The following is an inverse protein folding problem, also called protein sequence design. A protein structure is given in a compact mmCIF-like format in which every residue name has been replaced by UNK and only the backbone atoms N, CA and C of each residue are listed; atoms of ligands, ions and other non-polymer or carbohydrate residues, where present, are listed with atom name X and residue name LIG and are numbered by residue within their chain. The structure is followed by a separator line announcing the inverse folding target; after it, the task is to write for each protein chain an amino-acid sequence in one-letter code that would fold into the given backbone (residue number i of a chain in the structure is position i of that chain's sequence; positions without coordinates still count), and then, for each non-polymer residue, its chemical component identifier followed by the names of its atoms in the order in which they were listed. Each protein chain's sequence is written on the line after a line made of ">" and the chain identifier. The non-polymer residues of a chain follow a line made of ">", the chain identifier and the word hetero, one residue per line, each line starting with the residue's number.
data_IF_167874809452
#
_entry.id   IF_167874809452
#
_cell.length_a   1.000
_cell.length_b   1.000
_cell.length_c   1.000
_cell.angle_alpha   90.00
_cell.angle_beta   90.00
_cell.angle_gamma   90.00
#
_symmetry.space_group_name_H-M   'P 1'
#
loop_
_entity.id
_entity.type
_entity.pdbx_description
1 polymer ?
#
# COMPACT_ATOMS: atom_id res chain seq x y z
N UNK A 1 9.12 -4.61 -9.18
CA UNK A 1 8.79 -4.38 -8.10
C UNK A 1 9.04 -3.31 -7.44
N UNK A 2 7.99 -2.34 -6.94
CA UNK A 2 8.61 -0.49 -6.67
C UNK A 2 9.74 -0.47 -5.43
N UNK A 3 10.42 0.50 -5.30
CA UNK A 3 11.24 0.66 -4.43
C UNK A 3 10.72 2.11 -3.71
N UNK A 4 11.96 2.69 -2.97
CA UNK A 4 11.75 3.72 -2.04
C UNK A 4 10.91 4.13 -1.22
N UNK A 5 10.15 2.48 -0.99
CA UNK A 5 8.93 2.67 0.45
C UNK A 5 9.50 2.55 1.78
N UNK A 6 9.58 3.45 2.37
CA UNK A 6 10.06 3.63 3.57
C UNK A 6 8.78 4.12 5.01
N UNK A 7 8.91 4.04 5.97
CA UNK A 7 8.33 4.35 6.97
C UNK A 7 8.80 5.78 7.36
N UNK A 8 7.82 6.57 8.38
CA UNK A 8 8.21 7.79 8.89
C UNK A 8 9.35 8.23 9.97
N UNK A 9 10.32 6.98 10.38
CA UNK A 9 11.37 6.73 11.17
C UNK A 9 12.26 6.51 10.12
N UNK A 10 12.18 6.23 8.91
CA UNK A 10 13.34 5.60 7.80
C UNK A 10 13.53 4.01 7.73
N UNK A 11 12.87 3.52 8.87
CA UNK A 11 12.88 1.86 8.80
C UNK A 11 12.29 1.17 7.73
N UNK A 12 12.63 0.07 7.02
CA UNK A 12 11.87 -0.88 6.49
C UNK A 12 10.81 -1.28 6.86
N UNK A 13 9.68 -1.22 5.49
CA UNK A 13 8.33 -1.07 6.37
C UNK A 13 7.62 -2.41 6.39
N UNK A 14 8.13 -3.65 6.03
CA UNK A 14 8.20 -5.07 6.27
C UNK A 14 8.60 -5.36 7.62
N UNK A 15 9.47 -4.91 8.10
CA UNK A 15 10.52 -5.07 9.60
C UNK A 15 9.48 -3.95 10.63
N UNK A 16 9.56 -3.21 10.16
CA UNK A 16 8.45 -2.05 11.50
C UNK A 16 7.10 -2.53 11.55
N UNK A 17 6.44 -3.27 10.50
CA UNK A 17 4.97 -3.47 10.46
C UNK A 17 4.37 -5.23 10.64
N UNK A 18 5.98 -5.98 10.76
CA UNK A 18 5.62 -7.29 11.00
C UNK A 18 5.22 -7.85 11.75
N UNK A 19 4.83 -7.44 13.00
CA UNK A 19 3.97 -7.64 14.26
C UNK A 19 2.75 -7.45 13.83
N UNK A 20 2.41 -5.96 13.23
CA UNK A 20 0.79 -5.77 13.35
C UNK A 20 0.69 -6.58 11.75
N UNK A 21 1.29 -6.78 10.71
CA UNK A 21 0.72 -7.47 9.91
C UNK A 21 0.19 -9.35 10.53
N UNK A 22 0.54 -9.92 11.53
CA UNK A 22 0.36 -10.62 11.71
C UNK A 22 -0.65 -10.82 12.43
N UNK A 23 -1.52 -10.29 13.06
CA UNK A 23 -2.45 -9.69 14.30
C UNK A 23 -4.03 -9.74 13.20
N UNK A 24 -3.77 -9.39 12.24
CA UNK A 24 -5.22 -9.73 11.04
C UNK A 24 -6.14 -10.57 10.79
N UNK A 25 -5.47 -11.63 11.74
CA UNK A 25 -6.50 -13.30 11.37
C UNK A 25 -6.57 -13.61 10.07
N UNK A 26 -5.67 -13.25 9.68
CA UNK A 26 -6.19 -13.80 7.87
C UNK A 26 -4.33 -14.03 7.18
N UNK A 27 -4.36 -15.18 6.90
CA UNK A 27 -3.06 -15.13 5.91
C UNK A 27 -2.89 -14.20 5.01
N UNK A 28 -4.23 -14.45 3.77
CA UNK A 28 -4.22 -13.97 3.07
C UNK A 28 -4.24 -12.21 2.59
N UNK A 29 -5.08 -11.40 3.97
CA UNK A 29 -4.79 -9.78 4.18
C UNK A 29 -3.32 -10.01 4.46
N UNK A 30 -2.58 -10.76 5.20
CA UNK A 30 -1.37 -10.39 5.46
C UNK A 30 -0.60 -10.65 3.96
N UNK A 31 -0.54 -11.55 3.08
CA UNK A 31 0.18 -11.41 2.20
C UNK A 31 0.10 -9.93 1.10
N UNK A 32 -1.33 -10.09 0.97
CA UNK A 32 -1.62 -8.62 0.18
C UNK A 32 -1.01 -7.48 0.85
N UNK A 33 -0.91 -7.33 1.80
CA UNK A 33 -0.22 -6.18 3.02
C UNK A 33 1.35 -6.56 3.08
N UNK A 34 1.95 -7.62 3.11
CA UNK A 34 3.08 -8.08 2.65
C UNK A 34 3.96 -7.31 1.15
N UNK A 35 3.11 -7.77 -0.01
CA UNK A 35 3.29 -7.38 -1.18
C UNK A 35 3.25 -5.96 -1.15
N UNK A 36 2.37 -5.24 -0.52
CA UNK A 36 2.19 -3.55 -0.93
C UNK A 36 3.71 -2.91 -0.59
N UNK A 37 3.65 -3.64 1.14
CA UNK A 37 4.84 -2.89 1.85
C UNK A 37 6.33 -3.31 1.34
N UNK A 38 6.43 -4.39 0.39
CA UNK A 38 7.49 -4.85 -0.18
C UNK A 38 7.44 -4.47 -1.59
N UNK A 39 6.52 -3.46 -1.87
CA UNK A 39 6.23 -3.15 -3.23
C UNK A 39 6.27 -4.21 -4.55
N UNK A 40 6.09 -5.33 -4.70
CA UNK A 40 5.17 -6.24 -4.97
C UNK A 40 4.18 -5.84 -5.80
N UNK A 41 3.81 -5.95 -6.90
CA UNK A 41 2.37 -5.49 -7.74
C UNK A 41 1.52 -6.42 -6.88
N UNK A 42 -0.07 -5.91 -6.25
CA UNK A 42 -0.86 -6.64 -6.11
C UNK A 42 -2.07 -6.36 -7.16
N UNK A 43 -2.48 -7.64 -8.01
CA UNK A 43 -3.99 -7.42 -8.57
C UNK A 43 -4.97 -8.00 -7.84
N UNK A 44 -5.95 -6.55 -7.87
CA UNK A 44 -7.05 -6.63 -7.53
C UNK A 44 -8.01 -7.20 -8.78
N UNK A 45 -8.51 -8.66 -8.59
CA UNK A 45 -9.18 -9.16 -9.66
C UNK A 45 -10.85 -9.60 -9.03
N UNK A 46 -11.49 -9.22 -9.73
CA UNK A 46 -13.13 -9.96 -9.70
C UNK A 46 -13.15 -10.20 -8.20
N UNK A 47 -13.00 -8.54 -7.61
CA UNK A 47 -13.37 -8.44 -5.92
C UNK A 47 -12.30 -9.52 -5.11
N UNK A 48 -11.61 -10.19 -5.66
CA UNK A 48 -11.12 -10.53 -4.76
C UNK A 48 -9.96 -10.08 -3.58
N UNK A 49 -9.56 -9.27 -3.80
CA UNK A 49 -8.54 -7.96 -3.84
C UNK A 49 -9.49 -6.67 -3.82
N UNK A 50 -9.92 -5.70 -2.95
CA UNK A 50 -10.57 -4.60 -2.84
C UNK A 50 -9.39 -3.67 -2.27
N UNK A 51 -9.13 -2.62 -2.63
CA UNK A 51 -7.66 -1.46 -2.58
C UNK A 51 -9.20 -0.54 -3.18
N UNK A 52 -9.02 0.32 -1.93
CA UNK A 52 -9.72 2.16 -2.07
C UNK A 52 -8.75 2.70 -1.66
N UNK A 53 -8.78 3.92 -2.41
CA UNK A 53 -7.78 4.89 -2.25
C UNK A 53 -8.47 6.74 -1.62
N UNK A 54 -8.66 7.01 -0.62
CA UNK A 54 -8.88 8.23 -0.14
C UNK A 54 -8.05 9.32 0.42
N UNK A 55 -8.44 10.28 0.39
CA UNK A 55 -7.53 11.88 1.14
C UNK A 55 -7.43 11.54 2.49
N UNK A 56 -6.13 11.90 3.28
CA UNK A 56 -6.30 11.29 4.63
C UNK A 56 -5.32 12.34 5.38
N UNK A 57 -5.97 14.31 5.77
CA UNK A 57 -5.83 14.86 6.70
C UNK A 57 -4.51 15.81 5.16
N UNK A 58 -3.89 16.55 5.57
CA UNK A 58 -2.40 17.30 5.17
C UNK A 58 -2.57 16.79 3.55
N UNK A 59 -2.28 17.87 2.48
CA UNK A 59 -1.62 17.61 1.37
C UNK A 59 -0.57 16.68 1.23
N UNK A 60 -1.17 15.55 0.06
CA UNK A 60 -0.18 14.30 -0.28
C UNK A 60 -0.57 13.44 0.49
N UNK A 61 -1.36 13.37 1.42
CA UNK A 61 -1.65 11.46 2.32
C UNK A 61 -3.06 11.24 1.66
N UNK A 62 -2.66 9.84 1.74
CA UNK A 62 -3.97 9.12 1.29
C UNK A 62 -3.98 7.64 2.04
N UNK A 63 -5.01 7.41 2.41
CA UNK A 63 -5.13 5.98 3.17
C UNK A 63 -5.90 4.92 1.69
N UNK A 64 -5.12 4.29 2.42
CA UNK A 64 -5.65 3.13 1.02
C UNK A 64 -6.09 1.78 2.04
N UNK A 65 -7.28 1.55 1.44
CA UNK A 65 -8.16 0.38 3.15
C UNK A 65 -8.01 -0.70 1.78
N UNK A 66 -7.63 -1.60 2.21
CA UNK A 66 -7.49 -3.34 1.72
C UNK A 66 -8.42 -3.97 2.54
N UNK A 67 -9.11 -4.74 1.42
CA UNK A 67 -10.09 -5.35 1.87
C UNK A 67 -10.31 -6.47 1.19
N UNK A 68 -10.37 -7.53 1.81
CA UNK A 68 -11.09 -9.02 1.33
C UNK A 68 -12.31 -9.43 1.57
N UNK A 69 -13.33 -9.65 0.98
CA UNK A 69 -14.51 -10.00 1.14
C UNK A 69 -14.43 -10.98 2.77
N UNK A 70 -13.74 -12.01 2.50
CA UNK A 70 -13.63 -13.23 3.30
C UNK A 70 -13.20 -13.04 4.68
N UNK A 71 -12.28 -11.61 4.76
CA UNK A 71 -11.24 -11.78 5.49
C UNK A 71 -12.26 -10.93 6.69
N UNK A 72 -11.73 -10.84 8.00
CA UNK A 72 -12.29 -10.56 9.12
C UNK A 72 -12.29 -9.03 9.38
N UNK A 73 -10.91 -8.89 8.75
CA UNK A 73 -10.47 -7.33 8.95
C UNK A 73 -10.59 -6.57 7.69
N UNK A 74 -10.77 -5.60 7.35
CA UNK A 74 -10.07 -4.43 6.77
C UNK A 74 -8.22 -3.83 6.92
N UNK A 75 -7.44 -3.39 6.34
CA UNK A 75 -6.24 -3.05 6.79
C UNK A 75 -6.37 -1.72 6.18
N UNK A 76 -6.11 -0.24 6.77
CA UNK A 76 -6.02 1.22 6.39
C UNK A 76 -4.31 1.49 6.50
N UNK A 77 -4.02 1.85 5.55
CA UNK A 77 -2.47 1.88 5.51
C UNK A 77 -2.52 3.83 5.03
N UNK A 78 -1.73 4.75 6.11
CA UNK A 78 -1.67 6.17 5.37
C UNK A 78 -0.47 6.15 4.56
N UNK A 79 -0.27 6.63 3.49
CA UNK A 79 1.00 7.00 2.82
C UNK A 79 1.10 8.06 2.02
N UNK A 80 2.15 8.39 1.83
CA UNK A 80 2.51 10.10 1.24
C UNK A 80 3.65 10.09 -0.24
N UNK A 81 3.46 10.21 -1.15
CA UNK A 81 4.17 10.09 -2.00
C UNK A 81 5.11 10.97 -2.53
N UNK A 82 6.43 10.50 -2.58
CA UNK A 82 7.72 11.42 -1.96
C UNK A 82 8.29 11.35 -3.64
N UNK A 83 8.93 12.83 -3.85
CA UNK A 83 10.00 12.34 -4.78
C UNK A 83 11.25 11.65 -4.67
N UNK A 84 12.18 11.54 -5.79
CA UNK A 84 12.68 10.30 -5.60
C UNK A 84 13.85 10.52 -4.63
N UNK A 85 14.47 12.23 -4.52
CA UNK A 85 15.77 12.58 -4.07
C UNK A 85 15.17 12.36 -2.60
N UNK A 86 13.54 11.77 -1.87
CA UNK A 86 13.34 11.93 -0.26
C UNK A 86 13.34 10.42 -0.23
N UNK A 87 13.77 9.69 -1.04
CA UNK A 87 13.58 8.12 -1.11
C UNK A 87 14.87 7.62 -1.10
N UNK A 88 15.18 6.56 0.36
CA UNK A 88 16.48 5.66 0.19
C UNK A 88 16.11 4.39 -0.94
N UNK A 89 17.04 4.07 -1.54
CA UNK A 89 17.08 3.23 -2.92
C UNK A 89 15.44 4.01 -4.24
N UNK A 90 15.40 4.94 -4.13
CA UNK A 90 14.64 5.22 -4.58
C UNK A 90 13.58 4.37 -6.15
N UNK A 91 12.84 3.91 -6.90
CA UNK A 91 12.24 3.58 -7.87
C UNK A 91 12.52 5.09 -9.27
N UNK A 92 12.69 4.68 -10.24
CA UNK A 92 13.12 5.36 -11.61
C UNK A 92 12.00 5.94 -11.79
N UNK A 93 10.41 5.47 -11.58
CA UNK A 93 9.54 5.81 -11.86
C UNK A 93 8.98 6.93 -11.07
N UNK A 94 7.69 8.06 -11.26
CA UNK A 94 7.46 8.73 -11.01
C UNK A 94 6.12 8.53 -9.78
N UNK A 95 6.49 8.66 -8.59
CA UNK A 95 4.98 8.18 -7.54
C UNK A 95 3.90 9.67 -7.68
N UNK A 96 4.07 10.83 -8.88
CA UNK A 96 3.19 11.71 -8.58
C UNK A 96 2.75 11.80 -10.15
N UNK A 97 1.99 11.80 -10.31
CA UNK A 97 0.80 12.17 -9.34
C UNK A 97 0.02 11.20 -8.90
N UNK A 98 0.29 11.06 -7.55
CA UNK A 98 -0.30 10.29 -6.70
C UNK A 98 -2.11 10.41 -6.01
N UNK A 99 -2.83 9.18 -6.09
CA UNK A 99 -2.32 7.69 -6.08
C UNK A 99 -2.33 7.02 -7.47
N UNK A 100 -2.53 7.73 -8.70
CA UNK A 100 -3.06 7.45 -9.59
C UNK A 100 -1.21 6.65 -10.25
N UNK A 101 -0.65 7.18 -10.00
CA UNK A 101 1.19 6.52 -10.37
C UNK A 101 1.48 4.73 -9.85
N UNK A 102 0.59 4.97 -8.54
CA UNK A 102 0.39 3.12 -7.88
C UNK A 102 -0.63 2.38 -8.68
N UNK A 103 -1.11 2.89 -9.52
CA UNK A 103 -2.73 2.46 -9.93
C UNK A 103 -2.12 1.93 -11.23
N UNK A 104 -2.46 0.89 -12.21
CA UNK A 104 -2.24 0.44 -12.81
C UNK A 104 -3.62 -0.40 -13.79
N UNK A 105 -4.61 0.56 -13.98
CA UNK A 105 -6.12 -0.30 -14.81
C UNK A 105 -5.88 -0.27 -16.22
N UNK A 106 -6.53 -1.72 -16.15
CA UNK A 106 -6.73 -1.98 -17.68
C UNK A 106 -8.18 -1.94 -18.02
N UNK A 107 -8.41 -1.25 -19.36
CA UNK A 107 -10.16 -0.73 -19.44
C UNK A 107 -10.85 -1.45 -19.23
N UNK A 108 -10.81 -2.67 -18.95
CA UNK A 108 -12.09 -4.03 -18.86
C UNK A 108 -11.32 -5.36 -17.84
N UNK A 109 -10.16 -4.90 -17.68
CA UNK A 109 -9.72 -6.05 -16.43
C UNK A 109 -8.84 -5.47 -15.35
N UNK A 110 -8.34 -6.52 -14.34
CA UNK A 110 -8.15 -5.92 -13.48
C UNK A 110 -7.37 -4.69 -12.74
N UNK A 111 -7.39 -4.11 -11.89
CA UNK A 111 -6.18 -3.00 -11.39
C UNK A 111 -4.99 -3.49 -10.86
N UNK A 112 -3.87 -3.31 -10.86
CA UNK A 112 -2.93 -3.51 -10.31
C UNK A 112 -2.57 -2.27 -9.86
N UNK A 113 -2.18 -2.36 -8.61
CA UNK A 113 -1.50 -1.89 -7.35
C UNK A 113 0.36 -1.95 -7.05
N UNK A 114 1.15 -1.25 -7.35
CA UNK A 114 2.17 -1.41 -6.53
C UNK A 114 2.96 -0.45 -6.24
N UNK A 115 3.42 -0.29 -4.83
CA UNK A 115 3.87 0.79 -4.03
C UNK A 115 5.26 0.88 -4.53
N UNK A 116 5.60 2.68 -4.54
CA UNK A 116 6.94 2.81 -5.20
C UNK A 116 7.13 4.62 -4.74
N UNK A 117 8.42 4.68 -4.40
CA UNK A 117 8.64 6.09 -3.58
C UNK A 117 7.56 6.88 -2.77
N UNK A 118 7.31 6.10 -1.85
CA UNK A 118 6.63 6.59 -1.17
C UNK A 118 6.67 6.32 0.47
N UNK A 119 5.66 7.26 1.52
CA UNK A 119 6.64 6.98 3.07
C UNK A 119 5.05 6.35 3.24
N UNK A 120 5.08 5.55 4.27
CA UNK A 120 4.11 4.68 5.29
C UNK A 120 4.12 5.40 6.63
N UNK A 121 3.17 5.92 7.13
CA UNK A 121 2.93 6.61 8.25
C UNK A 121 2.11 5.86 9.12
N UNK A 122 1.57 5.13 8.52
CA UNK A 122 0.85 3.88 9.65
C UNK A 122 -0.21 2.94 9.11
N UNK A 123 0.03 1.68 9.80
CA UNK A 123 -0.98 0.53 9.62
C UNK A 123 -2.01 0.45 10.51
N UNK A 124 -3.31 0.11 10.19
CA UNK A 124 -4.02 0.01 10.78
C UNK A 124 -4.75 -1.05 11.10
N UNK A 125 -5.88 -1.78 11.80
CA UNK A 125 -7.02 -2.62 11.23
C UNK A 125 -8.24 -2.45 11.80
N UNK A 126 -9.43 -2.66 11.09
CA UNK A 126 -11.21 -2.43 11.77
C UNK A 126 -11.88 -3.60 11.02
N UNK A 127 -12.62 -3.94 11.74
CA UNK A 127 -14.13 -5.62 11.33
C UNK A 127 -14.20 -4.92 10.20
N UNK A 128 -14.04 -5.85 8.89
CA UNK A 128 -14.98 -5.69 7.76
C UNK A 128 -16.13 -5.11 7.72
#
# INVERSE_FOLDING_TARGET
>A
MGKGIGTSSGAEPLQAWQLRIGTFDSPQLSAVLRGLLGGDPVVSTDGAVEISVMPDGPLGRHRLSVRLPAAPFVADMVVTALPAIECHDPDERSSSPSPDQWMQRSARGPVTWELFNCRIHSLTSRRN
#
